data_IF_803359589552
#
_entry.id   IF_803359589552
#
_cell.length_a   1.000
_cell.length_b   1.000
_cell.length_c   1.000
_cell.angle_alpha   90.00
_cell.angle_beta   90.00
_cell.angle_gamma   90.00
#
_symmetry.space_group_name_H-M   'P 1'
#
loop_
_entity.id
_entity.type
_entity.pdbx_description
1 polymer ?
#
# COMPACT_ATOMS: atom_id res chain seq x y z
N UNK A 1 18.43 -10.44 14.70
CA UNK A 1 17.34 -10.39 15.64
C UNK A 1 16.12 -9.91 14.63
N UNK A 2 15.03 -10.73 14.79
CA UNK A 2 14.06 -10.62 13.58
C UNK A 2 13.54 -9.68 14.43
N UNK A 3 12.89 -8.64 13.43
CA UNK A 3 12.38 -7.61 13.83
C UNK A 3 10.86 -8.16 13.71
N UNK A 4 9.93 -7.85 14.79
CA UNK A 4 8.50 -8.03 14.75
C UNK A 4 8.12 -7.06 14.65
N UNK A 5 7.07 -6.60 13.17
CA UNK A 5 6.80 -5.60 11.87
C UNK A 5 5.19 -5.33 12.61
N UNK A 6 4.96 -6.75 13.50
CA UNK A 6 3.32 -6.20 13.80
C UNK A 6 2.89 -5.49 15.17
N UNK A 7 4.25 -5.33 16.05
CA UNK A 7 3.75 -4.34 17.12
C UNK A 7 3.52 -3.18 16.53
N UNK A 8 4.82 -2.88 15.18
CA UNK A 8 5.14 -1.56 14.88
C UNK A 8 4.19 -0.73 13.57
N UNK A 9 2.69 -1.55 13.76
CA UNK A 9 1.93 -1.41 12.55
C UNK A 9 1.14 -0.13 12.25
N UNK A 10 1.40 0.35 13.24
CA UNK A 10 0.78 1.91 13.04
C UNK A 10 2.19 2.87 12.51
N UNK A 11 2.86 2.70 13.37
CA UNK A 11 4.03 3.71 12.59
C UNK A 11 4.41 2.67 11.45
N UNK A 12 4.54 1.77 10.75
CA UNK A 12 4.50 1.38 9.52
C UNK A 12 3.51 1.62 7.96
N UNK A 13 1.79 1.47 9.08
CA UNK A 13 1.07 2.39 7.92
C UNK A 13 1.35 3.36 7.10
N UNK A 14 1.62 4.53 8.47
CA UNK A 14 1.96 5.80 8.27
C UNK A 14 3.36 6.03 7.19
N UNK A 15 4.42 5.43 7.91
CA UNK A 15 5.73 5.41 6.86
C UNK A 15 5.42 4.79 5.72
N UNK A 16 4.59 3.75 5.12
CA UNK A 16 4.41 3.31 4.30
C UNK A 16 3.22 4.00 2.62
N UNK A 17 2.08 4.76 3.62
CA UNK A 17 1.59 5.73 2.89
C UNK A 17 2.70 7.20 2.73
N UNK A 18 3.65 7.60 3.39
CA UNK A 18 4.44 8.20 3.18
C UNK A 18 5.33 7.95 1.83
N UNK A 19 5.57 6.45 2.33
CA UNK A 19 6.35 5.79 1.08
C UNK A 19 6.15 6.16 -0.36
N UNK A 20 4.74 5.60 -0.58
CA UNK A 20 3.81 5.57 -1.98
C UNK A 20 3.62 6.92 -2.30
N UNK A 21 3.30 8.08 -1.25
CA UNK A 21 3.24 9.31 -2.33
C UNK A 21 4.59 10.08 -2.38
N UNK A 22 5.67 10.00 -1.46
CA UNK A 22 7.28 10.40 -1.76
C UNK A 22 7.58 9.41 -2.91
N UNK A 23 7.59 8.46 -3.35
CA UNK A 23 7.95 7.71 -4.79
C UNK A 23 6.97 7.51 -6.03
N UNK A 24 5.29 8.12 -5.62
CA UNK A 24 4.52 8.21 -6.81
C UNK A 24 3.78 6.85 -7.07
N UNK A 25 3.79 6.15 -6.25
CA UNK A 25 3.10 4.79 -6.17
C UNK A 25 1.62 5.14 -5.47
N UNK A 26 1.19 4.44 -6.47
CA UNK A 26 -0.45 3.42 -6.36
C UNK A 26 -0.07 2.30 -5.72
N UNK A 27 -1.72 1.94 -4.84
CA UNK A 27 -1.64 0.51 -4.14
C UNK A 27 -1.21 -0.69 -5.38
N UNK A 28 -1.93 -0.51 -6.39
CA UNK A 28 -2.08 -1.04 -7.42
C UNK A 28 -0.11 -1.44 -7.77
N UNK A 29 0.08 -0.30 -7.97
CA UNK A 29 1.85 -0.45 -8.42
C UNK A 29 2.62 -1.38 -7.27
N UNK A 30 1.92 -1.02 -6.37
CA UNK A 30 2.79 -1.36 -5.04
C UNK A 30 2.30 -3.15 -4.77
N UNK A 31 0.91 -3.43 -5.16
CA UNK A 31 0.58 -4.47 -4.97
C UNK A 31 1.27 -5.42 -6.27
N UNK A 32 1.49 -5.09 -7.57
CA UNK A 32 2.00 -5.47 -8.58
C UNK A 32 3.54 -5.51 -8.26
N UNK A 33 4.49 -4.97 -7.77
CA UNK A 33 5.94 -4.94 -7.32
C UNK A 33 6.66 -5.82 -6.42
N UNK A 34 5.34 -5.91 -5.61
CA UNK A 34 5.52 -6.72 -4.02
C UNK A 34 4.87 -8.61 -4.44
N UNK A 35 4.72 -8.33 -5.56
CA UNK A 35 3.34 -9.46 -5.30
C UNK A 35 2.59 -9.91 -3.87
N UNK A 36 1.80 -8.93 -3.65
CA UNK A 36 0.98 -8.90 -2.54
C UNK A 36 -0.63 -8.53 -3.49
N UNK A 37 -1.44 -9.05 -2.91
CA UNK A 37 -2.79 -8.94 -3.11
C UNK A 37 -3.03 -7.27 -2.57
N UNK A 38 -3.95 -6.39 -3.56
CA UNK A 38 -4.41 -5.08 -3.12
C UNK A 38 -5.24 -5.12 -1.73
N UNK A 39 -6.26 -6.29 -1.87
CA UNK A 39 -7.29 -6.37 -0.38
C UNK A 39 -5.91 -6.21 0.96
N UNK A 40 -4.91 -6.98 0.80
CA UNK A 40 -3.78 -6.92 1.63
C UNK A 40 -2.68 -5.99 2.12
N UNK A 41 -2.71 -4.86 0.91
CA UNK A 41 -1.80 -3.87 0.90
C UNK A 41 -2.84 -2.66 1.54
N UNK A 42 -4.36 -2.84 1.21
CA UNK A 42 -4.95 -2.02 1.97
C UNK A 42 -5.19 -2.15 3.44
N UNK A 43 -5.04 -3.35 3.95
CA UNK A 43 -4.87 -3.85 5.22
C UNK A 43 -4.05 -3.51 5.83
N UNK A 44 -2.72 -3.59 5.30
CA UNK A 44 -1.51 -2.99 5.91
C UNK A 44 -1.79 -0.92 6.10
N UNK A 45 -2.08 -0.69 4.88
CA UNK A 45 -2.37 1.20 4.75
C UNK A 45 -3.21 0.92 5.89
N UNK A 46 -4.13 0.68 6.57
CA UNK A 46 -4.84 1.17 7.50
C UNK A 46 -3.99 0.39 9.16
N UNK A 47 -3.41 -0.13 8.32
CA UNK A 47 -2.79 -0.71 10.10
C UNK A 47 -3.39 -2.18 10.65
N UNK A 48 -3.75 -2.68 9.76
CA UNK A 48 -5.15 -3.69 10.28
C UNK A 48 -4.37 -5.04 9.82
N UNK A 49 -4.19 -6.19 10.43
CA UNK A 49 -3.65 -7.69 9.48
C UNK A 49 -4.76 -8.71 10.48
N UNK A 50 -4.82 -9.97 9.78
CA UNK A 50 -5.54 -10.65 10.67
C UNK A 50 -4.75 -11.85 11.28
N UNK A 51 -3.67 -12.06 11.02
CA UNK A 51 -2.30 -12.52 11.05
C UNK A 51 -1.04 -11.94 11.43
N UNK A 52 -0.30 -11.70 12.85
CA UNK A 52 1.11 -11.00 13.04
C UNK A 52 2.25 -12.27 11.80
N UNK A 53 1.89 -13.38 11.53
CA UNK A 53 3.39 -14.07 11.21
C UNK A 53 2.90 -13.73 9.74
N UNK A 54 1.44 -13.51 8.96
CA UNK A 54 1.40 -13.19 7.98
C UNK A 54 1.98 -11.70 7.68
N UNK A 55 1.42 -10.76 8.51
CA UNK A 55 1.90 -9.22 8.23
C UNK A 55 3.45 -9.18 8.26
N UNK A 56 4.01 -9.57 8.91
CA UNK A 56 5.40 -9.63 9.11
C UNK A 56 6.21 -9.73 7.53
N UNK A 57 5.95 -11.32 7.10
CA UNK A 57 6.18 -11.51 6.06
C UNK A 57 6.11 -10.79 5.25
N UNK A 58 4.79 -9.81 4.80
CA UNK A 58 4.20 -9.29 4.23
C UNK A 58 5.24 -7.85 4.35
N UNK A 59 5.63 -7.33 5.42
CA UNK A 59 6.48 -6.30 5.03
C UNK A 59 7.83 -6.26 4.87
N UNK A 60 8.60 -8.15 5.23
CA UNK A 60 9.82 -8.15 4.63
C UNK A 60 9.25 -8.27 3.06
N UNK A 61 8.48 -8.63 2.13
CA UNK A 61 8.29 -8.92 1.22
C UNK A 61 8.24 -7.48 0.13
N UNK A 62 7.53 -6.68 0.73
CA UNK A 62 7.74 -5.22 0.58
C UNK A 62 9.05 -4.75 0.54
N UNK A 63 9.63 -4.54 1.59
CA UNK A 63 11.08 -4.74 1.96
C UNK A 63 12.16 -5.16 0.51
N UNK A 64 11.67 -5.82 0.24
CA UNK A 64 12.66 -6.82 -0.66
C UNK A 64 12.83 -6.52 -2.39
N UNK A 65 11.06 -6.19 -2.64
CA UNK A 65 10.97 -5.25 -3.76
C UNK A 65 10.95 -4.08 -4.10
N UNK A 66 11.41 -3.74 -2.87
CA UNK A 66 12.04 -1.96 -3.11
C UNK A 66 13.74 -2.04 -2.68
N UNK A 67 14.01 -2.90 -2.73
CA UNK A 67 15.66 -3.12 -1.83
C UNK A 67 16.01 -2.02 -0.73
N UNK A 68 15.27 -2.59 -0.07
CA UNK A 68 15.30 -1.16 1.20
C UNK A 68 16.02 -2.11 2.72
N UNK A 69 16.31 -1.60 3.37
CA UNK A 69 16.54 -1.81 4.79
C UNK A 69 15.46 -2.43 5.69
N UNK A 70 15.84 -3.19 6.28
CA UNK A 70 14.92 -4.47 7.10
C UNK A 70 14.08 -3.47 7.99
N UNK A 71 14.63 -2.54 8.58
CA UNK A 71 13.88 -1.64 9.84
C UNK A 71 13.47 -0.66 8.96
N UNK A 72 13.65 -0.33 7.41
CA UNK A 72 12.72 1.07 6.66
C UNK A 72 11.56 1.85 7.08
N UNK A 73 10.60 0.86 7.29
CA UNK A 73 9.33 1.36 7.41
C UNK A 73 8.90 1.76 9.14
N UNK A 74 10.29 1.58 10.01
CA UNK A 74 9.96 1.47 11.50
C UNK A 74 10.88 2.67 12.35
N UNK A 75 11.64 3.27 11.10
CA UNK A 75 12.29 4.52 11.36
C UNK A 75 11.28 5.70 11.54
N UNK A 76 11.21 6.24 11.84
CA UNK A 76 10.38 7.46 11.76
C UNK A 76 11.10 8.14 10.90
N UNK A 77 10.29 8.89 9.14
CA UNK A 77 10.42 9.20 7.95
C UNK A 77 9.48 10.58 8.25
N UNK A 78 10.19 11.62 7.56
CA UNK A 78 9.48 13.44 7.81
C UNK A 78 8.26 12.79 7.09
N UNK A 79 7.40 13.48 8.01
CA UNK A 79 6.17 13.56 7.68
C UNK A 79 5.54 14.48 6.34
N UNK A 80 4.49 14.59 5.57
CA UNK A 80 4.21 15.09 4.95
C UNK A 80 3.08 15.65 5.75
N UNK A 81 3.08 16.96 5.93
CA UNK A 81 1.87 17.66 6.25
C UNK A 81 0.50 17.50 5.22
N UNK A 82 -0.80 16.68 5.50
CA UNK A 82 -1.62 16.78 4.60
C UNK A 82 -2.59 17.88 4.44
N UNK A 83 -2.99 17.88 3.56
CA UNK A 83 -4.27 19.26 2.86
C UNK A 83 -5.15 18.21 2.72
N UNK A 84 -6.64 19.50 2.97
CA UNK A 84 -7.96 18.80 3.64
C UNK A 84 -8.75 18.20 2.35
N UNK A 85 -10.18 17.19 3.09
CA UNK A 85 -10.67 16.12 2.43
C UNK A 85 -11.56 16.55 1.16
N UNK A 86 -12.07 15.64 0.42
CA UNK A 86 -12.61 14.24 0.91
C UNK A 86 -13.15 13.00 -0.04
N UNK A 87 -13.24 11.85 -0.37
CA UNK A 87 -14.09 11.04 -0.50
C UNK A 87 -14.06 9.52 -0.79
N UNK A 88 -14.67 8.31 -0.29
CA UNK A 88 -14.69 6.96 -0.24
C UNK A 88 -15.34 6.40 -1.53
N UNK A 89 -14.52 5.41 -1.88
CA UNK A 89 -15.07 4.50 -2.90
C UNK A 89 -14.92 3.18 -2.95
N UNK A 90 -16.27 2.41 -3.36
CA UNK A 90 -16.06 0.48 -2.90
C UNK A 90 -16.12 -0.27 -4.37
N UNK A 91 -14.86 -0.81 -4.37
CA UNK A 91 -15.01 -1.66 -5.35
C UNK A 91 -15.36 -2.85 -5.04
N UNK A 92 -17.08 -2.86 -5.61
CA UNK A 92 -17.32 -4.67 -5.51
C UNK A 92 -17.86 -5.07 -6.81
N UNK A 93 -16.94 -5.19 -7.66
CA UNK A 93 -17.52 -5.77 -8.98
C UNK A 93 -17.43 -6.51 -9.20
N UNK A 94 -18.37 -7.83 -9.40
CA UNK A 94 -17.80 -9.02 -10.07
C UNK A 94 -17.41 -9.30 -10.68
N UNK A 95 -16.51 -10.78 -11.24
CA UNK A 95 -15.59 -11.30 -12.11
C UNK A 95 -16.30 -11.57 -13.51
N UNK A 96 -15.89 -10.66 -14.20
CA UNK A 96 -15.49 -11.32 -15.56
C UNK A 96 -14.40 -11.17 -16.41
N UNK A 97 -13.53 -11.56 -17.36
CA UNK A 97 -12.06 -11.83 -18.16
C UNK A 97 -12.70 -10.67 -19.26
N UNK A 98 -11.97 -9.68 -18.41
CA UNK A 98 -11.72 -8.34 -19.05
C UNK A 98 -10.71 -8.40 -20.57
N UNK A 99 -11.39 -8.02 -21.12
CA UNK A 99 -10.10 -7.76 -22.80
C UNK A 99 -8.82 -7.01 -21.88
N UNK A 100 -7.84 -7.45 -22.67
CA UNK A 100 -6.60 -7.18 -21.65
C UNK A 100 -6.13 -5.65 -22.01
N UNK A 101 -6.21 -4.93 -23.37
CA UNK A 101 -6.57 -3.60 -23.52
C UNK A 101 -7.60 -2.94 -22.16
N UNK A 102 -9.30 -3.23 -21.95
CA UNK A 102 -10.01 -2.40 -21.30
C UNK A 102 -9.20 -2.85 -19.28
N UNK A 103 -8.69 -3.67 -19.40
CA UNK A 103 -7.63 -4.07 -17.94
C UNK A 103 -6.60 -3.02 -18.16
N UNK A 104 -5.76 -2.87 -18.72
CA UNK A 104 -4.93 -2.07 -19.02
C UNK A 104 -5.06 -0.77 -18.42
N UNK A 105 -6.44 -0.12 -19.40
CA UNK A 105 -6.99 1.24 -19.16
C UNK A 105 -7.23 1.32 -17.61
N UNK A 106 -8.21 0.62 -17.49
CA UNK A 106 -8.51 0.81 -15.91
C UNK A 106 -7.82 0.17 -14.97
N UNK A 107 -6.61 -0.81 -15.18
CA UNK A 107 -5.72 -0.07 -14.06
C UNK A 107 -4.85 0.79 -14.13
N UNK A 108 -4.69 1.71 -14.86
CA UNK A 108 -4.08 2.81 -15.00
C UNK A 108 -5.11 4.22 -14.57
N UNK A 109 -6.33 3.84 -14.84
CA UNK A 109 -7.49 4.77 -14.04
C UNK A 109 -7.23 4.87 -12.80
N UNK A 110 -7.14 3.23 -12.02
CA UNK A 110 -6.90 3.22 -10.98
C UNK A 110 -5.43 3.61 -10.54
N UNK A 111 -4.71 3.72 -10.59
CA UNK A 111 -3.28 4.05 -10.21
C UNK A 111 -3.66 5.88 -10.49
N UNK A 112 -4.38 6.32 -11.53
CA UNK A 112 -4.50 7.69 -10.90
C UNK A 112 -5.31 8.16 -9.83
N UNK A 113 -5.99 7.95 -9.81
CA UNK A 113 -7.39 7.53 -8.80
C UNK A 113 -6.91 7.36 -6.93
N UNK A 114 -5.81 5.98 -6.91
CA UNK A 114 -5.41 5.51 -5.94
C UNK A 114 -4.19 6.77 -6.18
N UNK A 115 -3.42 7.09 -6.69
CA UNK A 115 -2.38 8.53 -6.32
C UNK A 115 -3.28 9.85 -5.50
N UNK A 116 -3.85 9.66 -6.53
CA UNK A 116 -5.30 11.32 -5.81
C UNK A 116 -5.47 10.83 -4.71
N UNK A 117 -6.17 9.59 -4.18
CA UNK A 117 -6.54 8.84 -2.84
C UNK A 117 -5.69 9.42 -1.98
N UNK A 118 -4.12 9.10 -2.28
CA UNK A 118 -3.08 9.65 -1.17
C UNK A 118 -3.04 10.78 -0.62
N UNK A 119 -3.52 11.74 -1.43
CA UNK A 119 -3.41 13.01 -1.45
C UNK A 119 -4.64 13.74 -1.14
N UNK A 120 -5.76 12.74 -0.96
CA UNK A 120 -7.38 13.59 -0.16
C UNK A 120 -7.29 12.53 1.09
N UNK A 121 -8.01 13.08 1.89
CA UNK A 121 -8.73 12.77 3.54
C UNK A 121 -9.78 12.38 3.34
#
# INVERSE_FOLDING_TARGET
MSINFFEHRETISKNLVNFLRLKGYSKLSLSKQADISRPTIDQIIKGESPNPKQYNSQITKINLAFDLPEDYFITARITLTPAPAAYAYSDHSAGTAKNPVVKELLDGLDNVLDIYSLYIK
#
